data_IF_257560683075
#
_entry.id   IF_257560683075
#
_cell.length_a   1.000
_cell.length_b   1.000
_cell.length_c   1.000
_cell.angle_alpha   90.00
_cell.angle_beta   90.00
_cell.angle_gamma   90.00
#
_symmetry.space_group_name_H-M   'P 1'
#
loop_
_entity.id
_entity.type
_entity.pdbx_description
1 polymer ?
#
# COMPACT_ATOMS: atom_id res chain seq x y z
N UNK A 1 -19.06 0.84 -10.83
CA UNK A 1 -18.45 1.74 -10.62
C UNK A 1 -17.64 1.35 -9.06
N UNK A 2 -16.32 1.39 -9.24
CA UNK A 2 -15.58 1.63 -7.85
C UNK A 2 -15.38 2.82 -7.71
N UNK A 3 -15.50 3.65 -6.56
CA UNK A 3 -15.20 4.91 -6.75
C UNK A 3 -13.90 4.99 -5.96
N UNK A 4 -13.39 6.38 -6.15
CA UNK A 4 -11.65 6.75 -5.22
C UNK A 4 -11.92 6.83 -3.88
N UNK A 5 -13.09 6.90 -3.17
CA UNK A 5 -13.66 7.18 -1.73
C UNK A 5 -13.32 5.64 -1.45
N UNK A 6 -13.88 5.37 -1.66
CA UNK A 6 -13.67 3.62 -1.71
C UNK A 6 -12.65 3.03 -1.76
N UNK A 7 -12.02 3.33 -2.75
CA UNK A 7 -10.50 2.59 -3.06
C UNK A 7 -9.61 2.84 -1.85
N UNK A 8 -9.90 4.71 -1.33
CA UNK A 8 -8.78 4.83 -0.21
C UNK A 8 -9.21 3.89 1.06
N UNK A 9 -10.85 4.12 1.31
CA UNK A 9 -11.00 3.35 2.40
C UNK A 9 -10.34 1.84 2.55
N UNK A 10 -10.54 1.34 1.77
CA UNK A 10 -10.01 -0.19 1.53
C UNK A 10 -8.36 -0.21 1.52
N UNK A 11 -7.37 0.60 1.39
CA UNK A 11 -6.35 0.78 1.19
C UNK A 11 -5.85 1.79 2.96
N UNK A 12 -6.88 2.75 3.26
CA UNK A 12 -6.79 3.30 4.42
C UNK A 12 -6.68 1.97 5.67
N UNK A 13 -7.55 0.97 5.20
CA UNK A 13 -8.09 -0.01 6.41
C UNK A 13 -7.16 -0.96 6.32
N UNK A 14 -6.73 -1.54 5.44
CA UNK A 14 -5.34 -2.55 4.84
C UNK A 14 -4.27 -1.44 5.56
N UNK A 15 -3.60 -0.80 5.52
CA UNK A 15 -2.80 -0.07 6.21
C UNK A 15 -2.80 0.52 7.38
N UNK A 16 -3.89 0.54 8.33
CA UNK A 16 -4.15 1.07 9.35
C UNK A 16 -3.07 0.29 10.56
N UNK A 17 -2.81 1.70 11.14
CA UNK A 17 -2.76 3.03 11.57
C UNK A 17 -2.28 4.18 10.52
N UNK A 18 -1.50 3.75 9.14
CA UNK A 18 -0.92 4.45 8.90
C UNK A 18 -1.97 5.38 7.63
N UNK A 19 -1.25 6.82 7.25
CA UNK A 19 -1.83 7.63 6.77
C UNK A 19 -1.10 7.35 5.27
N UNK A 20 -2.75 7.67 4.43
CA UNK A 20 -2.53 7.15 2.86
C UNK A 20 -2.79 8.50 2.00
N UNK A 21 -1.58 9.57 1.68
CA UNK A 21 -2.29 10.45 0.08
C UNK A 21 -2.64 9.94 -0.83
N UNK A 22 -3.35 10.09 -1.44
CA UNK A 22 -3.47 9.79 -2.92
C UNK A 22 -3.71 11.22 -3.68
N UNK A 23 -2.35 11.58 -4.73
CA UNK A 23 -2.23 12.81 -5.63
C UNK A 23 -2.50 11.86 -6.63
N UNK A 24 -3.23 12.76 -7.62
CA UNK A 24 -3.73 12.74 -8.81
C UNK A 24 -2.75 13.37 -9.87
N UNK A 25 -2.00 12.82 -10.61
CA UNK A 25 -1.03 13.83 -11.43
C UNK A 25 -1.27 13.97 -12.74
N UNK A 26 -1.08 15.24 -13.35
CA UNK A 26 -1.55 15.17 -14.68
C UNK A 26 -1.44 14.46 -15.64
N UNK A 27 -0.54 13.80 -15.85
CA UNK A 27 -0.54 12.85 -16.85
C UNK A 27 -1.42 11.44 -16.49
N UNK A 28 -2.42 11.79 -16.02
CA UNK A 28 -3.46 10.56 -15.27
C UNK A 28 -2.90 9.33 -14.11
N UNK A 29 -1.60 9.42 -14.43
CA UNK A 29 -0.83 8.69 -13.05
C UNK A 29 -1.24 9.04 -11.79
N UNK A 30 -1.57 7.99 -10.61
CA UNK A 30 -1.77 8.51 -9.09
C UNK A 30 -0.31 8.24 -8.35
N UNK A 31 -0.78 9.02 -7.63
CA UNK A 31 0.87 8.70 -6.70
C UNK A 31 0.58 8.49 -5.96
N UNK A 32 0.57 7.67 -4.51
CA UNK A 32 0.10 6.82 -3.56
C UNK A 32 1.34 7.40 -2.07
N UNK A 33 0.94 8.16 -1.51
CA UNK A 33 2.44 8.33 -0.58
C UNK A 33 1.35 7.91 1.42
N UNK A 34 2.18 7.00 1.60
CA UNK A 34 2.01 6.11 2.73
C UNK A 34 3.25 6.82 3.93
N UNK A 35 2.51 7.12 4.84
CA UNK A 35 3.09 8.26 6.29
C UNK A 35 2.56 7.73 7.33
N UNK A 36 3.30 8.00 8.20
CA UNK A 36 2.77 7.31 9.93
C UNK A 36 2.34 8.74 10.20
N UNK A 37 1.35 8.80 11.00
CA UNK A 37 0.26 9.35 11.75
C UNK A 37 0.95 10.18 12.95
N UNK A 38 1.83 9.16 13.52
CA UNK A 38 2.30 9.74 15.33
C UNK A 38 3.16 10.29 14.78
N UNK A 39 4.60 9.73 13.78
CA UNK A 39 6.22 10.21 13.44
C UNK A 39 5.68 11.41 12.28
N UNK A 40 5.00 11.54 11.23
CA UNK A 40 4.73 12.00 10.08
C UNK A 40 5.98 11.91 9.44
N UNK A 41 6.90 10.72 9.65
CA UNK A 41 7.65 9.73 8.24
C UNK A 41 7.08 9.66 7.34
N UNK A 42 7.17 10.00 6.20
CA UNK A 42 7.22 8.38 4.69
C UNK A 42 7.56 7.51 4.87
N UNK A 43 6.85 6.45 4.79
CA UNK A 43 7.52 4.98 4.79
C UNK A 43 7.38 4.23 3.36
N UNK A 44 6.32 5.27 2.98
CA UNK A 44 6.44 4.88 1.39
C UNK A 44 5.87 5.50 0.26
N UNK A 45 6.64 5.82 -1.01
CA UNK A 45 6.13 6.18 -2.02
C UNK A 45 5.67 5.67 -2.81
N UNK A 46 4.89 5.49 -3.51
CA UNK A 46 4.26 4.99 -5.07
C UNK A 46 3.87 5.78 -6.19
N UNK A 47 4.85 5.79 -7.15
CA UNK A 47 4.42 7.06 -8.45
C UNK A 47 4.19 6.19 -9.50
N UNK A 48 3.00 6.65 -10.53
CA UNK A 48 2.70 5.85 -12.04
C UNK A 48 1.84 4.87 -12.22
N UNK A 49 0.71 5.27 -10.58
CA UNK A 49 -0.50 3.98 -10.51
C UNK A 49 -1.42 4.98 -11.16
N UNK A 50 -1.53 3.29 -12.48
CA UNK A 50 -2.61 3.96 -13.25
C UNK A 50 -4.20 4.02 -12.45
N UNK A 51 -4.95 4.91 -12.15
CA UNK A 51 -6.46 4.95 -11.93
C UNK A 51 -7.82 4.11 -13.06
N UNK A 52 -7.20 3.95 -14.42
CA UNK A 52 -7.53 3.37 -15.12
C UNK A 52 -7.16 1.19 -14.75
N UNK A 53 -6.43 1.04 -13.87
CA UNK A 53 -6.33 -0.35 -14.01
C UNK A 53 -7.17 -0.63 -12.00
N UNK A 54 -7.56 0.85 -11.48
CA UNK A 54 -8.18 0.12 -10.15
C UNK A 54 -9.93 0.53 -10.46
N UNK A 55 -10.15 -0.27 -11.34
CA UNK A 55 -11.42 -0.59 -11.58
C UNK A 55 -12.50 -1.18 -10.84
N UNK A 56 -12.03 -2.50 -10.46
CA UNK A 56 -12.23 -3.72 -9.75
C UNK A 56 -11.75 -3.81 -8.24
N UNK A 57 -12.63 -4.17 -7.25
CA UNK A 57 -11.99 -4.51 -5.62
C UNK A 57 -11.00 -5.55 -6.05
N UNK A 58 -10.91 -6.30 -6.98
CA UNK A 58 -9.90 -7.30 -6.95
C UNK A 58 -8.28 -6.05 -7.28
N UNK A 59 -8.74 -5.99 -8.24
CA UNK A 59 -7.27 -4.89 -8.39
C UNK A 59 -6.93 -3.71 -7.21
N UNK A 60 -8.14 -3.69 -6.31
CA UNK A 60 -7.42 -2.70 -5.04
C UNK A 60 -6.89 -3.31 -4.73
N UNK A 61 -7.21 -5.06 -4.20
CA UNK A 61 -6.92 -5.92 -3.02
C UNK A 61 -5.87 -6.41 -3.31
N UNK A 62 -5.37 -6.60 -4.43
CA UNK A 62 -3.86 -6.67 -5.02
C UNK A 62 -3.54 -5.62 -4.93
N UNK A 63 -3.57 -4.46 -5.21
CA UNK A 63 -2.24 -3.17 -4.73
C UNK A 63 -2.79 -2.95 -3.40
N UNK A 64 -3.43 -3.28 -2.47
CA UNK A 64 -3.30 -3.17 -1.06
C UNK A 64 -2.43 -4.02 -0.39
N UNK A 65 -2.58 -5.20 -1.08
CA UNK A 65 -1.39 -6.36 -0.41
C UNK A 65 0.26 -6.28 -1.27
N UNK A 66 0.54 -5.60 -2.30
CA UNK A 66 1.40 -5.27 -3.23
C UNK A 66 2.03 -4.25 -1.49
N UNK A 67 1.15 -3.37 -1.68
CA UNK A 67 1.52 -1.70 -0.47
C UNK A 67 1.68 -2.16 0.60
N UNK A 68 1.25 -3.46 1.36
CA UNK A 68 1.37 -4.09 2.47
C UNK A 68 2.52 -4.67 2.18
N UNK A 69 2.78 -5.40 1.61
CA UNK A 69 4.18 -6.35 1.66
C UNK A 69 5.44 -5.21 0.79
N UNK A 70 5.49 -4.30 0.89
CA UNK A 70 6.74 -3.45 0.32
C UNK A 70 6.53 -2.26 1.37
N UNK A 71 5.60 -2.02 2.33
CA UNK A 71 5.69 -1.48 3.54
C UNK A 71 6.05 -2.51 4.71
N UNK A 72 5.69 -3.42 4.68
CA UNK A 72 6.10 -4.23 5.71
C UNK A 72 7.54 -4.75 5.41
N UNK A 73 7.91 -4.78 4.16
CA UNK A 73 9.58 -4.74 3.55
C UNK A 73 10.09 -3.98 3.89
N UNK A 74 10.07 -2.65 3.77
CA UNK A 74 10.50 -1.26 3.89
C UNK A 74 10.60 -0.99 5.18
N UNK A 75 9.64 -1.44 6.31
CA UNK A 75 9.39 -1.73 7.93
C UNK A 75 10.57 -2.75 8.54
N UNK A 76 10.37 -3.70 7.97
CA UNK A 76 10.70 -4.98 7.87
C UNK A 76 12.35 -4.76 8.01
N UNK A 77 12.83 -4.43 6.94
CA UNK A 77 13.97 -3.91 6.82
C UNK A 77 14.81 -3.33 8.13
N UNK A 78 14.00 -3.16 9.37
CA UNK A 78 14.40 -3.15 10.60
C UNK A 78 14.29 -4.20 11.65
N UNK A 79 13.13 -5.40 11.19
CA UNK A 79 12.56 -5.82 11.99
C UNK A 79 12.31 -7.60 10.83
N UNK A 80 12.95 -8.52 10.49
CA UNK A 80 13.32 -9.95 10.33
C UNK A 80 14.81 -10.68 10.26
N UNK A 81 15.48 -10.43 11.13
CA UNK A 81 16.04 -12.34 11.10
C UNK A 81 15.29 -13.00 11.77
N UNK A 82 13.83 -13.17 11.93
CA UNK A 82 13.48 -14.06 13.22
C UNK A 82 11.76 -14.29 12.53
N UNK A 83 11.46 -14.53 11.15
CA UNK A 83 10.19 -15.35 10.55
C UNK A 83 10.32 -15.99 9.48
N UNK A 84 11.24 -16.87 9.18
CA UNK A 84 11.48 -18.14 8.59
C UNK A 84 10.19 -18.65 8.80
N UNK A 85 8.66 -19.14 7.95
CA UNK A 85 8.56 -20.13 8.16
C UNK A 85 9.50 -21.70 8.37
N UNK A 86 9.60 -21.73 9.02
CA UNK A 86 10.46 -23.79 9.33
C UNK A 86 9.11 -24.08 8.06
N UNK A 87 10.10 -24.03 7.04
CA UNK A 87 10.01 -25.40 5.76
C UNK A 87 10.42 -27.09 6.66
N UNK A 88 9.80 -27.37 7.20
CA UNK A 88 9.54 -28.88 7.16
C UNK A 88 9.69 -29.51 5.70
N UNK A 89 11.08 -30.12 5.36
CA UNK A 89 11.22 -30.89 4.39
C UNK A 89 10.67 -32.00 4.51
N UNK A 90 10.51 -32.96 3.76
CA UNK A 90 10.10 -34.05 3.90
C UNK A 90 11.07 -35.31 4.69
#
# INVERSE_FOLDING_TARGET
MFTLSQLRNCIEEGLSPLTCEFTLCRDASLTLKVFDAETGRVDLVVTGISTNRLQTPQEVDKMVEELRYELHSNHLGKLTLDDLPSASHP
#
